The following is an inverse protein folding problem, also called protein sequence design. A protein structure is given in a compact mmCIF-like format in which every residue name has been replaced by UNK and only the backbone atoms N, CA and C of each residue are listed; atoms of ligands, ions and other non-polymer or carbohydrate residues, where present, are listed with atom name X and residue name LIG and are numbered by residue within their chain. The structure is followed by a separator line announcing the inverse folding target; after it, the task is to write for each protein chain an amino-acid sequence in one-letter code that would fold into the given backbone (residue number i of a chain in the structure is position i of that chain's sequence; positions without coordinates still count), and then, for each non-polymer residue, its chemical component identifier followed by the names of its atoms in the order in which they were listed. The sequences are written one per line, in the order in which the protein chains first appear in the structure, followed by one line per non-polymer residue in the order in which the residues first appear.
data_IF_284707087281
#
_entry.id   IF_284707087281
#
_cell.length_a   1.000
_cell.length_b   1.000
_cell.length_c   1.000
_cell.angle_alpha   90.00
_cell.angle_beta   90.00
_cell.angle_gamma   90.00
#
_symmetry.space_group_name_H-M   'P 1'
#
loop_
_entity.id
_entity.type
_entity.pdbx_description
1 polymer ?
#
# COMPACT_ATOMS: atom_id res chain seq x y z
N UNK A 1 11.52 -88.11 45.73
CA UNK A 1 10.34 -87.72 46.11
C UNK A 1 9.80 -86.53 44.80
N UNK A 2 8.58 -86.29 44.88
CA UNK A 2 8.20 -86.01 43.79
C UNK A 2 7.01 -85.03 43.96
N UNK A 3 6.85 -83.58 44.07
CA UNK A 3 5.68 -82.61 43.63
C UNK A 3 5.74 -82.08 42.34
N UNK A 4 4.25 -82.45 41.80
CA UNK A 4 3.71 -81.57 40.99
C UNK A 4 2.78 -80.44 41.10
N UNK A 5 3.04 -80.10 39.93
CA UNK A 5 2.00 -78.84 39.56
C UNK A 5 1.10 -77.93 40.75
N UNK A 6 1.31 -76.35 40.48
CA UNK A 6 0.26 -75.73 40.69
C UNK A 6 -0.03 -74.48 39.57
N UNK A 7 -0.75 -74.44 38.86
CA UNK A 7 -0.72 -73.31 38.10
C UNK A 7 -1.50 -72.17 39.06
N UNK A 8 -1.68 -70.57 39.23
CA UNK A 8 -2.43 -69.49 40.10
C UNK A 8 -1.59 -68.37 39.07
N UNK A 9 -3.12 -68.06 38.45
CA UNK A 9 -2.92 -66.64 37.86
C UNK A 9 -2.39 -65.48 39.10
N UNK A 10 -1.79 -64.59 37.93
CA UNK A 10 -1.30 -63.61 38.73
C UNK A 10 -2.14 -62.56 37.96
N UNK A 11 -2.74 -61.13 38.60
CA UNK A 11 -3.80 -60.65 37.87
C UNK A 11 -3.00 -59.60 37.18
N UNK A 12 -3.50 -59.40 36.08
CA UNK A 12 -3.28 -57.95 35.29
C UNK A 12 -3.58 -56.96 36.24
N UNK A 13 -2.35 -56.03 36.26
CA UNK A 13 -2.39 -54.64 37.06
C UNK A 13 -2.74 -53.71 35.52
N UNK A 14 -4.13 -53.02 35.81
CA UNK A 14 -4.54 -51.96 35.22
C UNK A 14 -3.66 -50.64 35.68
N UNK A 15 -2.51 -50.80 34.73
CA UNK A 15 -1.96 -49.40 34.88
C UNK A 15 -2.86 -47.98 34.17
N UNK A 16 -3.68 -47.54 35.04
CA UNK A 16 -4.83 -46.26 34.25
C UNK A 16 -3.19 -45.67 34.38
N UNK A 17 -3.25 -45.38 33.24
CA UNK A 17 -2.55 -43.95 32.07
C UNK A 17 -3.41 -42.96 32.72
N UNK A 18 -2.88 -42.45 33.97
CA UNK A 18 -3.50 -40.86 34.20
C UNK A 18 -3.18 -39.46 32.80
N UNK A 19 -3.31 -39.85 31.63
CA UNK A 19 -3.42 -38.42 30.58
C UNK A 19 -3.21 -37.23 31.52
N UNK A 20 -2.06 -36.01 31.45
CA UNK A 20 -1.83 -35.04 32.00
C UNK A 20 -3.35 -34.52 31.17
N UNK A 21 -4.30 -33.94 31.90
CA UNK A 21 -4.95 -32.81 31.43
C UNK A 21 -4.18 -31.82 31.02
N UNK A 22 -4.16 -31.36 30.16
CA UNK A 22 -3.58 -29.68 29.74
C UNK A 22 -4.17 -28.87 29.53
N UNK A 23 -3.90 -28.19 30.96
CA UNK A 23 -4.82 -27.28 31.40
C UNK A 23 -5.40 -26.26 30.24
N UNK A 24 -5.93 -25.68 29.87
CA UNK A 24 -5.85 -24.45 28.45
C UNK A 24 -4.95 -23.12 29.24
N UNK A 25 -5.07 -23.01 30.11
CA UNK A 25 -4.37 -21.62 30.96
C UNK A 25 -2.87 -21.49 30.40
N UNK A 26 -2.44 -22.14 29.88
CA UNK A 26 -0.43 -22.34 29.71
C UNK A 26 -0.82 -21.40 28.07
N UNK A 27 -1.58 -21.36 27.56
CA UNK A 27 -1.41 -20.48 26.11
C UNK A 27 -1.82 -19.45 26.23
N UNK A 28 -2.32 -18.96 27.60
CA UNK A 28 -2.75 -17.52 27.18
C UNK A 28 -1.85 -16.78 27.80
N UNK A 29 -0.58 -17.33 28.87
CA UNK A 29 0.12 -16.46 29.52
C UNK A 29 2.04 -16.60 28.73
N UNK A 30 2.07 -17.38 27.63
CA UNK A 30 3.05 -17.60 26.87
C UNK A 30 2.85 -16.42 25.97
N UNK A 31 1.47 -16.20 25.57
CA UNK A 31 1.14 -14.90 24.63
C UNK A 31 1.95 -13.76 25.30
N UNK A 32 1.65 -13.13 26.69
CA UNK A 32 2.05 -11.97 26.93
C UNK A 32 3.81 -11.84 27.17
N UNK A 33 4.21 -13.08 27.36
CA UNK A 33 5.96 -12.62 27.10
C UNK A 33 6.45 -11.96 25.79
N UNK A 34 5.72 -12.92 24.66
CA UNK A 34 6.11 -12.65 23.58
C UNK A 34 5.35 -11.31 22.83
N UNK A 35 4.90 -10.74 22.76
CA UNK A 35 3.98 -9.46 23.23
C UNK A 35 4.96 -8.21 23.88
N UNK A 36 5.60 -8.19 25.12
CA UNK A 36 6.23 -7.67 25.24
C UNK A 36 8.31 -7.28 25.03
N UNK A 37 8.28 -8.34 24.06
CA UNK A 37 9.08 -8.14 22.90
C UNK A 37 9.49 -7.41 21.69
N UNK A 38 7.67 -6.80 21.50
CA UNK A 38 7.59 -5.97 20.34
C UNK A 38 8.06 -4.58 20.75
N UNK A 39 9.19 -4.58 20.11
CA UNK A 39 10.10 -2.83 20.52
C UNK A 39 9.63 -2.40 19.33
N UNK A 40 8.44 -1.64 19.30
CA UNK A 40 7.71 -0.57 18.58
C UNK A 40 8.74 0.39 18.40
N UNK A 41 9.37 0.41 17.14
CA UNK A 41 10.41 1.46 17.05
C UNK A 41 10.46 2.88 17.08
N UNK A 42 9.97 3.53 17.98
CA UNK A 42 9.46 5.12 17.61
C UNK A 42 9.95 5.19 16.42
N UNK A 43 8.72 5.72 15.78
CA UNK A 43 8.62 6.13 14.35
C UNK A 43 8.95 7.42 14.68
N UNK A 44 10.03 7.58 13.86
CA UNK A 44 10.41 8.86 13.75
C UNK A 44 9.54 9.95 12.72
N UNK A 45 9.01 11.46 13.38
CA UNK A 45 7.65 11.69 12.78
C UNK A 45 8.35 11.59 10.88
N UNK A 46 7.42 11.21 10.34
CA UNK A 46 7.68 11.04 8.79
C UNK A 46 7.28 12.44 8.36
N UNK A 47 8.57 13.30 8.82
CA UNK A 47 8.11 14.86 7.67
C UNK A 47 7.84 14.80 6.63
N UNK A 48 6.70 15.04 6.30
CA UNK A 48 5.66 14.85 4.92
C UNK A 48 6.37 15.62 4.16
N UNK A 49 7.57 15.34 3.58
CA UNK A 49 8.03 16.44 2.66
C UNK A 49 7.11 16.23 1.34
N UNK A 50 6.98 17.76 1.23
CA UNK A 50 5.69 17.85 0.03
C UNK A 50 6.51 17.35 -1.52
N UNK A 51 6.15 16.61 -1.89
CA UNK A 51 6.99 15.85 -3.25
C UNK A 51 7.36 16.97 -3.82
N UNK A 52 8.38 17.15 -4.75
CA UNK A 52 8.83 18.78 -5.55
C UNK A 52 8.03 18.57 -6.49
N UNK A 53 7.46 19.74 -7.44
CA UNK A 53 6.74 19.77 -8.41
C UNK A 53 7.73 18.90 -9.47
N UNK A 54 6.97 17.96 -10.21
CA UNK A 54 7.33 17.55 -11.51
C UNK A 54 7.50 18.51 -12.75
N UNK A 55 8.44 18.33 -13.78
CA UNK A 55 8.61 18.75 -14.86
C UNK A 55 7.97 17.80 -16.20
N UNK A 56 7.57 18.86 -16.90
CA UNK A 56 6.66 17.85 -17.93
C UNK A 56 7.04 18.78 -19.17
N UNK A 57 7.17 18.25 -20.41
CA UNK A 57 7.40 18.57 -21.74
C UNK A 57 6.03 18.29 -22.53
N UNK A 58 5.58 19.79 -22.86
CA UNK A 58 4.62 19.45 -24.47
C UNK A 58 4.48 19.17 -25.33
N UNK A 59 4.24 17.51 -25.88
CA UNK A 59 4.50 16.27 -26.34
C UNK A 59 3.58 17.22 -28.19
N UNK A 60 3.07 17.71 -28.05
CA UNK A 60 2.19 18.31 -29.47
C UNK A 60 1.92 20.30 -29.88
N UNK A 61 1.30 20.41 -30.87
CA UNK A 61 1.27 22.03 -30.73
C UNK A 61 0.19 22.27 -30.84
N UNK A 62 -0.36 23.47 -30.59
CA UNK A 62 -1.76 24.20 -29.94
C UNK A 62 -2.10 23.11 -29.02
N UNK A 63 -1.73 22.70 -28.09
CA UNK A 63 -2.14 22.44 -27.08
C UNK A 63 -3.09 23.28 -26.29
N UNK A 64 -3.98 23.38 -25.99
CA UNK A 64 -4.95 24.22 -24.82
C UNK A 64 -4.96 23.93 -23.68
N UNK A 65 -4.36 25.13 -22.69
CA UNK A 65 -4.77 24.77 -21.36
C UNK A 65 -5.86 25.70 -20.45
N UNK A 66 -6.28 25.42 -19.81
CA UNK A 66 -7.65 25.58 -19.23
C UNK A 66 -7.90 25.77 -17.97
N UNK A 67 -9.09 26.74 -17.39
CA UNK A 67 -9.45 26.51 -16.23
C UNK A 67 -9.96 25.58 -15.21
N UNK A 68 -10.27 24.40 -16.05
CA UNK A 68 -10.62 23.11 -15.19
C UNK A 68 -9.45 21.82 -15.90
N UNK A 69 -9.98 20.78 -15.63
CA UNK A 69 -9.87 19.56 -16.04
C UNK A 69 -10.53 19.03 -17.31
N UNK A 70 -11.63 19.82 -17.81
CA UNK A 70 -12.40 19.76 -19.08
C UNK A 70 -11.71 20.45 -19.92
N UNK A 71 -12.66 19.60 -21.79
CA UNK A 71 -12.52 20.77 -22.71
C UNK A 71 -13.06 21.87 -22.73
N UNK A 72 -14.57 21.29 -22.09
CA UNK A 72 -15.97 22.81 -21.98
C UNK A 72 -15.02 23.86 -21.17
N UNK A 73 -14.57 23.65 -20.22
CA UNK A 73 -13.80 24.82 -19.72
C UNK A 73 -13.25 25.62 -20.80
N UNK A 74 -13.23 27.62 -20.29
CA UNK A 74 -12.47 28.08 -20.81
C UNK A 74 -10.89 27.78 -21.03
N UNK A 75 -10.61 27.45 -22.58
CA UNK A 75 -9.10 27.83 -22.79
C UNK A 75 -8.55 29.31 -22.72
N UNK A 76 -7.32 29.10 -22.39
CA UNK A 76 -6.67 29.97 -21.50
C UNK A 76 -5.72 30.61 -22.39
N UNK A 77 -5.05 29.73 -22.58
CA UNK A 77 -3.98 30.17 -23.89
C UNK A 77 -3.70 28.34 -24.76
N UNK A 78 -2.63 28.38 -25.84
CA UNK A 78 -1.82 27.06 -25.90
C UNK A 78 -0.27 27.31 -25.97
N UNK A 79 0.11 26.05 -25.90
CA UNK A 79 1.10 25.78 -25.77
C UNK A 79 1.84 25.21 -27.13
N UNK A 80 3.45 25.27 -27.79
CA UNK A 80 4.07 24.27 -28.68
C UNK A 80 4.37 23.28 -28.00
N UNK A 81 4.69 22.49 -29.09
CA UNK A 81 5.73 21.18 -28.82
C UNK A 81 7.23 21.48 -28.14
N UNK A 82 7.85 20.55 -26.99
CA UNK A 82 8.96 21.31 -26.78
C UNK A 82 8.86 22.44 -25.43
N UNK A 83 7.65 23.01 -25.24
CA UNK A 83 7.10 24.30 -24.31
C UNK A 83 7.11 23.00 -23.01
N UNK A 84 8.67 23.36 -21.92
CA UNK A 84 8.62 23.18 -20.70
C UNK A 84 7.82 23.56 -19.78
N UNK A 85 6.97 22.96 -19.13
CA UNK A 85 6.15 23.05 -17.57
C UNK A 85 5.99 22.87 -16.47
N UNK A 86 6.10 23.14 -15.60
CA UNK A 86 5.81 22.72 -13.82
C UNK A 86 4.76 22.56 -13.27
N UNK A 87 4.69 21.10 -12.94
CA UNK A 87 3.20 20.67 -12.78
C UNK A 87 3.19 19.95 -11.52
N UNK A 88 2.33 20.23 -10.35
CA UNK A 88 2.19 20.69 -9.03
C UNK A 88 1.27 18.90 -8.91
N UNK A 89 -0.12 18.50 -9.11
CA UNK A 89 -0.33 17.69 -8.93
C UNK A 89 -1.08 17.04 -10.48
N UNK A 90 -1.79 16.14 -10.54
CA UNK A 90 -2.85 15.52 -11.75
C UNK A 90 -4.00 15.22 -11.04
N UNK A 91 -5.04 15.64 -11.72
CA UNK A 91 -6.90 15.06 -11.27
C UNK A 91 -7.40 14.74 -12.40
N UNK A 92 -8.55 13.66 -12.18
CA UNK A 92 -9.53 12.71 -13.26
C UNK A 92 -10.13 14.04 -13.79
N UNK A 93 -10.09 13.98 -14.91
CA UNK A 93 -10.87 14.99 -15.76
C UNK A 93 -11.61 14.20 -16.92
N UNK A 94 -12.36 14.61 -18.11
CA UNK A 94 -12.63 14.55 -19.30
C UNK A 94 -11.50 13.72 -19.78
N UNK A 95 -11.83 12.74 -20.48
CA UNK A 95 -11.35 11.22 -20.77
C UNK A 95 -11.04 12.19 -22.81
N UNK A 96 -9.76 12.48 -22.89
CA UNK A 96 -9.22 12.49 -23.92
C UNK A 96 -8.17 11.65 -24.44
N UNK A 97 -8.51 11.18 -25.80
CA UNK A 97 -7.83 10.07 -25.94
C UNK A 97 -7.54 8.64 -25.32
N UNK A 98 -8.68 8.16 -24.39
CA UNK A 98 -8.54 7.21 -23.77
C UNK A 98 -7.64 7.50 -21.92
N UNK A 99 -7.33 8.78 -22.28
CA UNK A 99 -6.84 9.38 -20.98
C UNK A 99 -7.24 10.51 -20.16
N UNK A 100 -7.34 10.00 -18.76
CA UNK A 100 -8.82 10.65 -17.75
C UNK A 100 -7.98 11.66 -16.95
N UNK A 101 -6.52 11.41 -16.79
CA UNK A 101 -5.81 12.16 -16.19
C UNK A 101 -5.43 13.56 -16.93
N UNK A 102 -5.34 14.98 -15.97
CA UNK A 102 -5.11 16.07 -16.11
C UNK A 102 -4.21 16.52 -15.57
N UNK A 103 -2.84 17.54 -15.69
CA UNK A 103 -1.72 18.39 -14.80
C UNK A 103 -2.52 19.75 -14.37
N UNK A 104 -2.44 19.81 -13.16
CA UNK A 104 -2.65 21.40 -12.83
C UNK A 104 -0.75 21.83 -12.60
N UNK A 105 -1.12 22.69 -13.36
CA UNK A 105 0.50 23.79 -13.28
C UNK A 105 0.49 24.77 -12.60
N UNK A 106 1.58 25.02 -12.30
CA UNK A 106 2.32 25.46 -10.96
C UNK A 106 1.34 27.79 -11.10
N UNK A 107 0.75 27.76 -12.76
CA UNK A 107 0.08 28.95 -13.03
C UNK A 107 -1.84 28.46 -12.60
N UNK A 108 -2.15 27.38 -12.15
CA UNK A 108 -2.99 26.63 -11.35
C UNK A 108 -3.89 26.69 -12.53
N UNK A 109 -3.82 26.10 -13.91
CA UNK A 109 -4.39 26.00 -14.92
C UNK A 109 -4.55 24.55 -14.93
N UNK A 110 -4.77 23.64 -15.83
CA UNK A 110 -5.04 22.39 -16.41
C UNK A 110 -4.64 22.19 -17.80
N UNK A 111 -3.77 21.12 -18.41
CA UNK A 111 -3.16 20.56 -19.50
C UNK A 111 -3.86 18.88 -19.33
N UNK A 112 -4.38 18.45 -20.08
CA UNK A 112 -4.28 17.40 -20.48
C UNK A 112 -3.16 16.13 -20.34
N UNK A 113 -3.18 15.72 -19.62
CA UNK A 113 -1.96 14.43 -19.38
C UNK A 113 -1.39 14.03 -20.89
N UNK A 114 -2.40 13.59 -21.60
CA UNK A 114 -2.18 13.17 -22.87
C UNK A 114 -1.29 14.32 -23.76
N UNK A 115 -0.96 15.39 -23.49
CA UNK A 115 -0.05 16.17 -23.91
C UNK A 115 0.63 16.65 -23.64
N UNK A 116 1.63 15.69 -22.29
CA UNK A 116 2.55 16.27 -21.79
C UNK A 116 3.29 14.75 -21.26
N UNK A 117 4.86 14.95 -21.66
CA UNK A 117 5.37 13.63 -21.37
C UNK A 117 6.91 14.54 -20.01
N UNK A 118 6.24 13.80 -19.12
CA UNK A 118 7.21 14.16 -17.60
C UNK A 118 8.45 13.18 -17.44
N UNK A 119 8.99 14.20 -16.63
CA UNK A 119 10.53 13.16 -16.30
C UNK A 119 10.56 13.71 -14.95
N UNK A 120 11.55 12.79 -13.91
CA UNK A 120 11.91 12.34 -12.89
C UNK A 120 10.33 11.83 -11.52
N UNK A 121 9.18 11.21 -12.43
CA UNK A 121 8.38 10.34 -11.58
C UNK A 121 6.94 10.86 -11.91
N UNK A 122 5.90 10.34 -11.51
CA UNK A 122 4.37 10.38 -11.77
C UNK A 122 3.70 11.52 -10.60
N UNK A 123 3.36 12.76 -10.90
CA UNK A 123 3.05 14.13 -9.94
C UNK A 123 2.00 13.08 -8.98
N UNK A 124 1.49 13.53 -8.01
CA UNK A 124 0.93 13.38 -7.00
C UNK A 124 -0.38 13.61 -7.13
N UNK A 125 -1.48 13.06 -6.75
CA UNK A 125 -3.08 13.25 -6.84
C UNK A 125 -3.34 14.56 -6.11
N UNK A 126 -4.17 15.50 -7.14
CA UNK A 126 -4.62 16.49 -6.00
C UNK A 126 -6.33 15.42 -6.03
#
# INVERSE_FOLDING_TARGET
MKFSAALLLAPFILLACAAPNASPATADEAVEEKIAAISVREVSPVELHARAPVTGTVNADGVRYRRCPHTSCEAVAQYIRGRVITIICRTQGENINGWSWWDRMDNGFYISDYYVDWTGGVPDVC
#
